data_IF_687078843953
#
_entry.id   IF_687078843953
#
_cell.length_a   1.000
_cell.length_b   1.000
_cell.length_c   1.000
_cell.angle_alpha   90.00
_cell.angle_beta   90.00
_cell.angle_gamma   90.00
#
_symmetry.space_group_name_H-M   'P 1'
#
loop_
_entity.id
_entity.type
_entity.pdbx_description
1 polymer ?
#
# COMPACT_ATOMS: atom_id res chain seq x y z
N UNK A 1 103.84 54.62 -50.39
CA UNK A 1 104.02 53.37 -50.68
C UNK A 1 104.88 52.49 -50.20
N UNK A 2 104.83 51.38 -49.13
CA UNK A 2 105.88 50.20 -49.30
C UNK A 2 105.12 49.63 -48.12
N UNK A 3 104.99 47.80 -48.23
CA UNK A 3 104.03 47.13 -47.54
C UNK A 3 104.69 46.31 -46.34
N UNK A 4 103.54 46.08 -45.36
CA UNK A 4 104.10 45.28 -44.48
C UNK A 4 104.83 43.86 -45.06
N UNK A 5 105.76 43.54 -44.14
CA UNK A 5 106.24 42.14 -44.53
C UNK A 5 105.78 41.10 -44.02
N UNK A 6 105.11 40.31 -44.72
CA UNK A 6 104.34 39.20 -44.00
C UNK A 6 105.25 37.79 -44.05
N UNK A 7 105.19 37.90 -42.68
CA UNK A 7 106.02 36.74 -41.94
C UNK A 7 105.35 35.31 -42.25
N UNK A 8 105.59 34.53 -43.21
CA UNK A 8 104.71 33.24 -43.13
C UNK A 8 104.54 32.58 -42.24
N UNK A 9 105.86 32.36 -41.44
CA UNK A 9 105.58 31.72 -40.54
C UNK A 9 105.35 31.71 -39.07
N UNK A 10 104.15 33.53 -38.96
CA UNK A 10 103.63 33.38 -37.92
C UNK A 10 102.13 33.35 -38.12
N UNK A 11 101.64 33.38 -39.45
CA UNK A 11 100.37 32.45 -39.98
C UNK A 11 100.37 31.39 -39.84
N UNK A 12 101.63 30.12 -40.59
CA UNK A 12 101.59 29.36 -39.91
C UNK A 12 101.41 28.75 -38.52
N UNK A 13 102.16 29.54 -37.71
CA UNK A 13 102.16 29.37 -36.35
C UNK A 13 100.23 29.24 -35.63
N UNK A 14 99.70 30.28 -36.49
CA UNK A 14 98.39 30.94 -35.81
C UNK A 14 97.58 29.87 -36.31
N UNK A 15 97.75 29.40 -37.47
CA UNK A 15 96.95 28.47 -38.23
C UNK A 15 97.24 26.94 -37.46
N UNK A 16 98.16 26.75 -36.68
CA UNK A 16 98.50 25.54 -36.04
C UNK A 16 97.97 25.73 -35.04
N UNK A 17 97.75 26.93 -34.24
CA UNK A 17 97.25 26.79 -32.81
C UNK A 17 95.79 27.06 -33.18
N UNK A 18 95.38 27.49 -34.19
CA UNK A 18 93.87 27.20 -34.44
C UNK A 18 93.11 25.84 -34.97
N UNK A 19 94.03 24.89 -35.28
CA UNK A 19 93.80 23.33 -35.36
C UNK A 19 93.88 22.52 -34.14
N UNK A 20 94.93 23.05 -33.44
CA UNK A 20 94.39 22.75 -31.88
C UNK A 20 93.67 23.05 -30.91
N UNK A 21 93.52 24.31 -31.08
CA UNK A 21 92.12 24.60 -30.79
C UNK A 21 91.06 23.99 -31.12
N UNK A 22 90.79 23.75 -31.73
CA UNK A 22 89.81 22.82 -32.82
C UNK A 22 89.49 21.58 -32.85
N UNK A 23 90.88 20.75 -32.31
CA UNK A 23 91.17 19.63 -32.10
C UNK A 23 90.47 19.19 -30.62
N UNK A 24 91.27 20.32 -29.42
CA UNK A 24 90.89 20.34 -28.09
C UNK A 24 89.01 20.39 -28.09
N UNK A 25 88.73 21.65 -28.59
CA UNK A 25 87.10 21.51 -28.44
C UNK A 25 85.91 20.85 -29.27
N UNK A 26 86.61 19.81 -30.25
CA UNK A 26 86.11 18.61 -30.29
C UNK A 26 86.23 17.62 -29.49
N UNK A 27 87.47 17.11 -29.00
CA UNK A 27 87.91 16.24 -27.78
C UNK A 27 86.24 16.75 -26.14
N UNK A 28 86.44 18.06 -26.23
CA UNK A 28 85.23 18.14 -24.89
C UNK A 28 84.12 18.47 -25.46
N UNK A 29 83.69 18.24 -26.83
CA UNK A 29 81.97 18.30 -26.80
C UNK A 29 81.78 16.46 -27.52
N UNK A 30 83.19 16.26 -27.10
CA UNK A 30 82.72 14.29 -27.19
C UNK A 30 82.29 14.01 -25.87
N UNK A 31 83.17 14.28 -24.55
CA UNK A 31 83.41 14.01 -23.65
C UNK A 31 81.86 14.86 -22.57
N UNK A 32 81.24 16.03 -23.21
CA UNK A 32 79.70 16.56 -23.19
C UNK A 32 78.84 15.39 -23.12
N UNK A 33 79.16 14.64 -24.55
CA UNK A 33 78.06 14.20 -25.23
C UNK A 33 77.77 12.62 -24.60
N UNK A 34 79.21 12.10 -24.35
CA UNK A 34 79.58 11.13 -23.18
C UNK A 34 78.64 11.09 -21.61
N UNK A 35 78.74 12.09 -21.05
CA UNK A 35 78.10 13.07 -19.36
C UNK A 35 76.82 12.56 -19.79
N UNK A 36 76.09 13.44 -20.90
CA UNK A 36 74.89 13.60 -21.18
C UNK A 36 74.22 11.96 -21.54
N UNK A 37 74.58 11.44 -22.09
CA UNK A 37 73.95 9.84 -22.52
C UNK A 37 74.22 8.84 -21.71
N UNK A 38 75.06 9.23 -20.25
CA UNK A 38 75.30 8.33 -19.34
C UNK A 38 74.15 9.37 -18.30
N UNK A 39 73.77 10.44 -17.86
CA UNK A 39 72.74 10.85 -17.42
C UNK A 39 71.58 10.67 -17.83
N UNK A 40 71.48 10.59 -19.27
CA UNK A 40 69.83 9.97 -19.87
C UNK A 40 69.73 8.73 -19.07
N UNK A 41 70.81 7.77 -19.71
CA UNK A 41 70.75 6.04 -19.38
C UNK A 41 70.13 5.83 -17.69
N UNK A 42 70.86 7.19 -16.67
CA UNK A 42 70.83 6.92 -15.27
C UNK A 42 69.26 7.48 -14.83
N UNK A 43 68.65 8.73 -16.00
CA UNK A 43 67.24 8.84 -15.47
C UNK A 43 66.58 7.90 -16.37
N UNK A 44 66.74 6.77 -17.40
CA UNK A 44 65.88 6.18 -17.51
C UNK A 44 65.71 4.80 -16.65
N UNK A 45 66.75 4.59 -16.61
CA UNK A 45 66.99 3.40 -15.02
C UNK A 45 65.90 4.29 -13.86
N UNK A 46 66.71 5.18 -13.35
CA UNK A 46 65.58 5.93 -12.21
C UNK A 46 63.96 6.19 -12.48
N UNK A 47 63.45 5.68 -13.69
CA UNK A 47 62.31 6.20 -13.89
C UNK A 47 61.72 4.33 -14.63
N UNK A 48 62.47 3.59 -14.89
CA UNK A 48 62.06 2.06 -15.16
C UNK A 48 62.28 1.56 -13.36
N UNK A 49 62.36 1.73 -12.67
CA UNK A 49 62.97 1.49 -11.08
C UNK A 49 61.56 1.97 -10.36
N UNK A 50 60.77 3.33 -10.65
CA UNK A 50 59.93 3.83 -10.27
C UNK A 50 58.74 3.32 -11.05
N UNK A 51 58.69 2.76 -11.84
CA UNK A 51 57.69 2.48 -12.91
C UNK A 51 57.68 0.94 -12.13
N UNK A 52 58.76 0.29 -11.84
CA UNK A 52 58.70 -0.92 -10.59
C UNK A 52 58.38 -1.21 -9.56
N UNK A 53 58.27 0.36 -8.85
CA UNK A 53 57.77 0.62 -7.50
C UNK A 53 55.80 0.98 -7.97
N UNK A 54 55.55 0.97 -9.16
CA UNK A 54 53.68 1.16 -8.76
C UNK A 54 53.39 0.02 -9.19
N UNK A 55 54.05 -1.84 -9.03
CA UNK A 55 53.83 -2.51 -8.28
C UNK A 55 52.88 -2.47 -7.00
N UNK A 56 51.31 -3.25 -7.28
CA UNK A 56 50.79 -3.35 -6.28
C UNK A 56 50.10 -1.95 -5.84
N UNK A 57 49.39 -0.90 -6.39
CA UNK A 57 48.22 -0.08 -6.02
C UNK A 57 47.01 -0.64 -6.14
N UNK A 58 46.25 -0.94 -5.00
CA UNK A 58 44.81 -1.80 -4.77
C UNK A 58 43.86 -0.68 -5.81
N UNK A 59 43.12 -1.25 -6.56
CA UNK A 59 42.17 -0.32 -7.91
C UNK A 59 40.98 0.39 -6.28
N UNK A 60 40.48 1.79 -7.23
CA UNK A 60 40.21 2.70 -6.27
C UNK A 60 38.70 2.68 -5.95
N UNK A 61 38.51 2.24 -4.94
CA UNK A 61 37.09 1.90 -4.82
C UNK A 61 35.94 3.14 -5.20
N UNK A 62 34.26 2.08 -5.67
CA UNK A 62 33.22 2.88 -5.89
C UNK A 62 33.43 4.24 -4.55
N UNK A 63 32.84 5.81 -5.38
CA UNK A 63 32.38 6.45 -4.11
C UNK A 63 31.15 5.74 -3.48
N UNK A 64 31.56 6.50 -2.33
CA UNK A 64 30.36 6.19 -1.20
C UNK A 64 28.74 6.48 -1.17
N UNK A 65 27.54 5.47 -1.89
CA UNK A 65 26.44 6.04 -1.73
C UNK A 65 25.36 6.39 -0.97
N UNK A 66 25.98 6.43 0.32
CA UNK A 66 25.43 6.77 1.39
C UNK A 66 23.90 5.58 2.30
N UNK A 67 25.05 4.34 1.54
CA UNK A 67 23.70 3.41 1.71
C UNK A 67 25.01 2.19 3.59
N UNK A 68 23.79 1.90 4.28
CA UNK A 68 24.08 1.06 4.80
C UNK A 68 24.98 -0.30 4.88
N UNK A 69 24.23 -0.76 3.94
CA UNK A 69 25.09 -2.48 3.51
C UNK A 69 26.32 -1.89 2.72
N UNK A 70 26.51 -1.07 1.83
CA UNK A 70 27.69 -0.47 0.70
C UNK A 70 28.54 0.17 1.85
N UNK A 71 28.20 0.98 3.17
CA UNK A 71 29.16 1.23 4.19
C UNK A 71 30.21 -0.03 4.94
N UNK A 72 29.72 -1.20 5.02
CA UNK A 72 29.95 -2.46 5.50
C UNK A 72 31.01 -2.54 4.50
N UNK A 73 31.08 -2.87 3.33
CA UNK A 73 31.87 -3.42 2.47
C UNK A 73 33.07 -2.31 1.75
N UNK A 74 32.45 -0.86 1.77
CA UNK A 74 32.90 0.01 1.58
C UNK A 74 34.53 0.72 2.84
N UNK A 75 34.00 0.78 3.89
CA UNK A 75 35.06 1.22 4.87
C UNK A 75 36.39 0.55 5.18
N UNK A 76 36.10 -0.86 5.05
CA UNK A 76 37.44 -2.18 4.52
C UNK A 76 38.08 -1.61 3.43
N UNK A 77 37.46 -1.55 2.41
CA UNK A 77 38.09 -1.31 1.49
C UNK A 77 38.79 0.00 1.00
N UNK A 78 38.48 1.18 1.65
CA UNK A 78 38.92 2.41 1.74
C UNK A 78 40.22 2.21 2.30
N UNK A 79 39.92 1.80 3.80
CA UNK A 79 41.46 1.44 4.65
C UNK A 79 42.55 0.66 4.34
N UNK A 80 41.95 -0.32 3.69
CA UNK A 80 42.87 -1.09 2.94
C UNK A 80 43.79 -0.37 1.81
N UNK A 81 42.80 0.39 1.30
CA UNK A 81 43.75 1.38 -0.22
C UNK A 81 44.58 2.53 0.88
N UNK A 82 43.93 3.22 2.17
CA UNK A 82 44.91 4.04 2.17
C UNK A 82 46.20 3.47 3.05
N UNK A 83 46.14 2.08 3.49
CA UNK A 83 47.18 1.69 3.77
C UNK A 83 47.91 0.73 2.78
N UNK A 84 47.55 0.70 1.88
CA UNK A 84 48.47 0.14 0.41
C UNK A 84 48.87 1.08 -0.53
N UNK A 85 48.74 2.77 -0.12
CA UNK A 85 49.31 3.94 -0.85
C UNK A 85 50.04 4.59 -0.17
N UNK A 86 49.70 4.20 1.65
CA UNK A 86 50.53 4.69 2.38
C UNK A 86 50.54 6.53 2.60
N UNK A 87 49.05 6.81 2.11
CA UNK A 87 48.53 7.77 2.57
C UNK A 87 48.02 8.72 4.09
N UNK A 88 48.44 9.40 4.35
CA UNK A 88 49.01 9.81 5.93
C UNK A 88 47.82 11.27 6.36
N UNK A 89 47.10 11.55 7.23
CA UNK A 89 47.34 12.87 7.48
C UNK A 89 46.24 13.67 6.49
N UNK A 90 46.46 15.04 5.81
CA UNK A 90 45.36 15.93 5.45
C UNK A 90 45.26 14.71 4.00
N UNK A 91 46.49 14.23 3.32
CA UNK A 91 46.35 13.80 1.95
C UNK A 91 45.26 12.16 2.05
N UNK A 92 44.96 11.69 2.99
CA UNK A 92 44.60 10.17 3.77
C UNK A 92 43.00 10.97 3.79
N UNK A 93 42.55 12.17 4.63
CA UNK A 93 41.51 12.92 4.67
C UNK A 93 41.07 13.55 3.42
N UNK A 94 41.54 13.91 2.49
CA UNK A 94 40.96 14.62 1.22
C UNK A 94 40.76 13.46 0.50
N UNK A 95 41.28 12.21 0.56
CA UNK A 95 41.26 11.27 -0.17
C UNK A 95 39.89 10.39 0.12
N UNK A 96 39.63 10.30 1.27
CA UNK A 96 38.61 9.79 2.07
C UNK A 96 36.95 10.77 1.55
N UNK A 97 37.42 12.16 1.84
CA UNK A 97 36.04 13.28 1.37
C UNK A 97 35.83 13.10 -0.02
N UNK A 98 36.81 12.79 -1.01
CA UNK A 98 36.16 12.81 -2.92
C UNK A 98 35.89 11.59 -3.00
N UNK A 99 35.65 10.66 -2.36
CA UNK A 99 35.23 9.19 -2.49
C UNK A 99 34.01 9.19 -1.73
N UNK A 100 33.28 10.41 -0.73
CA UNK A 100 32.00 10.69 -0.66
C UNK A 100 31.15 11.01 -1.69
N UNK A 101 29.85 10.78 -1.70
CA UNK A 101 29.30 12.01 -2.49
C UNK A 101 28.77 12.84 -1.89
N UNK A 102 28.12 13.79 -2.52
CA UNK A 102 27.77 15.40 -2.29
C UNK A 102 27.31 15.55 -1.24
N UNK A 103 25.85 14.58 -0.72
CA UNK A 103 25.33 15.07 0.11
C UNK A 103 26.03 14.30 2.05
N UNK A 104 26.70 13.20 1.52
CA UNK A 104 27.59 12.82 2.99
C UNK A 104 28.44 13.77 2.59
N UNK A 105 29.51 14.73 2.00
CA UNK A 105 30.12 15.70 1.87
C UNK A 105 29.32 17.04 2.74
N UNK A 106 27.99 17.36 2.42
CA UNK A 106 27.47 17.88 2.81
C UNK A 106 27.27 18.43 4.58
N UNK A 107 27.33 16.68 5.35
CA UNK A 107 26.97 16.45 6.69
C UNK A 107 28.51 16.38 7.10
N UNK A 108 29.32 16.53 6.05
CA UNK A 108 30.69 16.40 6.76
C UNK A 108 31.88 17.32 6.92
N UNK A 109 30.81 18.94 6.41
CA UNK A 109 31.59 20.04 6.00
C UNK A 109 32.40 20.68 7.17
N UNK A 110 31.39 20.58 8.27
CA UNK A 110 32.12 21.15 9.76
C UNK A 110 32.97 20.40 10.33
N UNK A 111 33.06 19.16 10.17
CA UNK A 111 34.81 18.44 10.25
C UNK A 111 35.56 18.69 9.42
N UNK A 112 35.68 19.17 8.25
CA UNK A 112 36.30 19.93 7.53
C UNK A 112 37.05 20.76 7.70
N UNK A 113 35.92 21.81 8.07
CA UNK A 113 36.65 23.03 9.08
C UNK A 113 37.08 23.03 10.08
N UNK A 114 36.92 21.86 11.16
CA UNK A 114 37.54 22.04 12.34
C UNK A 114 38.54 21.19 11.99
N UNK A 115 38.68 20.04 11.15
CA UNK A 115 40.51 19.90 11.04
C UNK A 115 41.26 21.07 10.60
N UNK A 116 40.87 21.61 9.53
CA UNK A 116 41.77 23.21 9.20
C UNK A 116 41.62 23.60 10.36
N UNK A 117 40.88 24.02 11.24
CA UNK A 117 41.43 24.77 12.66
C UNK A 117 42.48 24.19 13.53
N UNK A 118 42.11 22.94 13.98
CA UNK A 118 42.90 22.21 15.10
C UNK A 118 44.38 21.78 14.21
N UNK A 119 44.34 21.87 12.81
CA UNK A 119 45.08 20.89 11.96
C UNK A 119 45.30 19.65 12.47
N UNK A 120 44.04 18.88 12.50
CA UNK A 120 43.85 17.36 12.76
C UNK A 120 43.02 16.57 11.91
N UNK A 121 44.07 15.92 11.42
CA UNK A 121 43.78 15.46 9.79
C UNK A 121 43.39 14.01 10.05
N UNK A 122 42.51 13.35 10.87
CA UNK A 122 42.41 12.37 11.21
C UNK A 122 40.83 11.51 10.59
N UNK A 123 41.06 10.94 9.25
CA UNK A 123 40.11 10.18 8.79
C UNK A 123 39.31 9.34 9.28
N UNK A 124 39.72 8.66 10.60
CA UNK A 124 38.60 7.71 11.86
C UNK A 124 37.40 8.56 12.26
N UNK A 125 37.71 10.13 12.23
CA UNK A 125 36.07 11.11 12.47
C UNK A 125 35.36 11.10 11.83
N UNK A 126 35.36 11.42 9.69
CA UNK A 126 34.62 11.08 9.03
C UNK A 126 33.79 9.63 8.94
N UNK A 127 34.61 8.12 9.45
CA UNK A 127 33.70 7.01 9.35
C UNK A 127 33.29 7.09 10.52
N UNK A 128 33.39 8.10 11.97
CA UNK A 128 32.89 7.60 13.33
C UNK A 128 31.28 8.24 12.64
N UNK A 129 31.16 9.32 12.06
CA UNK A 129 29.90 10.23 11.61
C UNK A 129 28.63 9.58 11.17
N UNK A 130 29.95 8.67 9.96
CA UNK A 130 29.07 8.18 9.00
C UNK A 130 28.69 7.11 9.61
N UNK A 131 29.16 6.18 10.79
CA UNK A 131 28.56 5.38 11.45
C UNK A 131 27.06 5.50 11.97
N UNK A 132 27.48 6.88 12.50
CA UNK A 132 26.31 7.41 13.90
C UNK A 132 25.20 7.55 13.09
N UNK A 133 25.47 8.12 11.89
CA UNK A 133 24.13 8.87 11.07
C UNK A 133 22.99 7.37 10.41
N UNK A 134 24.25 6.66 10.14
CA UNK A 134 23.55 5.27 9.21
C UNK A 134 23.06 4.40 9.91
N UNK A 135 23.63 4.47 11.50
CA UNK A 135 22.67 4.15 12.74
C UNK A 135 21.03 4.75 13.08
N UNK A 136 20.98 5.98 12.99
CA UNK A 136 20.34 6.69 13.08
C UNK A 136 19.27 6.42 12.18
N UNK A 137 19.53 6.49 10.97
CA UNK A 137 18.70 5.88 9.63
C UNK A 137 17.81 4.62 10.23
N UNK A 138 18.49 3.78 10.54
CA UNK A 138 18.57 2.43 11.10
C UNK A 138 17.23 2.42 11.80
N UNK A 139 17.23 2.63 13.25
CA UNK A 139 16.34 3.06 14.16
C UNK A 139 15.17 3.98 13.89
N UNK A 140 15.58 5.41 12.93
CA UNK A 140 14.14 5.67 12.55
C UNK A 140 13.49 4.61 11.05
N UNK A 141 14.01 3.97 10.28
CA UNK A 141 13.59 3.42 9.56
C UNK A 141 12.43 1.57 10.27
N UNK A 142 13.01 1.40 11.01
CA UNK A 142 12.74 0.74 12.23
C UNK A 142 11.46 0.86 12.87
N UNK A 143 11.68 2.15 13.55
CA UNK A 143 10.29 3.14 14.08
C UNK A 143 9.18 3.52 13.40
N UNK A 144 9.61 3.74 11.93
CA UNK A 144 8.55 4.10 11.19
C UNK A 144 8.01 2.48 10.09
N UNK A 145 8.41 1.79 10.68
CA UNK A 145 8.02 0.18 10.29
C UNK A 145 6.72 -0.13 11.59
N UNK A 146 7.21 0.00 12.63
CA UNK A 146 6.22 -0.46 14.04
C UNK A 146 5.54 0.74 13.71
N UNK A 147 5.51 1.78 13.77
CA UNK A 147 4.06 2.87 13.57
C UNK A 147 3.50 2.33 12.14
N UNK A 148 3.69 1.99 10.90
CA UNK A 148 3.09 1.43 10.16
C UNK A 148 2.42 0.02 10.31
N UNK A 149 2.89 -0.55 11.03
CA UNK A 149 2.47 -1.99 11.93
C UNK A 149 1.34 -1.75 12.74
N UNK A 150 1.49 -1.14 13.48
CA UNK A 150 0.10 -0.61 14.34
C UNK A 150 -0.96 0.37 13.54
N UNK A 151 -0.57 1.26 12.97
CA UNK A 151 -1.55 1.91 12.19
C UNK A 151 -2.09 1.17 11.33
N UNK A 152 -1.79 -0.09 10.38
CA UNK A 152 -2.34 -1.28 9.88
C UNK A 152 -3.45 -2.01 10.92
N UNK A 153 -3.20 -2.54 12.39
CA UNK A 153 -3.61 -3.09 13.09
C UNK A 153 -4.96 -2.44 13.38
N UNK A 154 -4.50 -0.73 13.73
CA UNK A 154 -5.58 0.19 14.35
C UNK A 154 -6.55 0.18 13.12
N UNK A 155 -6.40 0.03 11.81
CA UNK A 155 -7.12 0.69 10.35
C UNK A 155 -7.76 -1.51 10.68
N UNK A 156 -7.38 -2.37 11.07
CA UNK A 156 -7.97 -3.59 10.90
C UNK A 156 -9.01 -3.60 12.03
N UNK A 157 -8.85 -3.58 12.69
CA UNK A 157 -9.97 -3.03 14.26
C UNK A 157 -11.17 -2.56 14.14
N UNK A 158 -10.55 -1.17 13.67
CA UNK A 158 -12.00 0.01 12.66
C UNK A 158 -12.60 -0.61 11.63
N UNK A 159 -11.91 -1.51 11.24
CA UNK A 159 -12.80 -2.59 9.81
C UNK A 159 -14.05 -3.26 10.83
N UNK A 160 -12.89 -4.45 11.27
CA UNK A 160 -13.66 -5.50 12.06
C UNK A 160 -14.76 -5.09 13.09
N UNK A 161 -15.10 -3.91 13.64
CA UNK A 161 -15.88 -3.05 14.39
C UNK A 161 -16.70 -2.48 13.25
N UNK A 162 -16.77 -2.01 12.20
CA UNK A 162 -17.42 -1.80 11.35
C UNK A 162 -18.07 -2.80 10.92
N UNK A 163 -17.56 -3.89 10.11
CA UNK A 163 -18.21 -5.40 10.02
C UNK A 163 -19.60 -5.92 11.19
N UNK A 164 -18.99 -5.81 12.27
CA UNK A 164 -19.97 -5.98 13.42
C UNK A 164 -20.88 -5.55 13.41
N UNK A 165 -20.79 -3.78 13.30
CA UNK A 165 -21.80 -2.95 13.72
C UNK A 165 -23.02 -3.12 12.33
N UNK A 166 -22.40 -3.36 10.93
CA UNK A 166 -23.28 -4.07 9.93
C UNK A 166 -24.05 -4.84 10.49
N UNK A 167 -23.54 -5.83 10.36
CA UNK A 167 -24.17 -7.37 11.29
C UNK A 167 -25.13 -7.23 12.52
N UNK A 168 -24.92 -6.45 13.01
CA UNK A 168 -25.81 -6.03 14.21
C UNK A 168 -26.58 -5.41 14.08
N UNK A 169 -26.96 -4.25 13.47
CA UNK A 169 -27.94 -3.83 12.45
C UNK A 169 -28.81 -4.18 11.93
N UNK A 170 -28.37 -5.29 10.68
CA UNK A 170 -29.16 -6.30 10.08
C UNK A 170 -30.21 -6.89 10.74
N UNK A 171 -29.68 -7.66 11.86
CA UNK A 171 -30.23 -8.27 12.74
C UNK A 171 -31.02 -7.69 13.47
N UNK A 172 -31.32 -6.37 14.40
CA UNK A 172 -31.78 -5.67 14.71
C UNK A 172 -33.06 -5.13 13.88
N UNK A 173 -32.82 -4.97 12.31
CA UNK A 173 -33.61 -4.62 11.59
C UNK A 173 -35.16 -5.85 11.35
N UNK A 174 -34.18 -6.89 10.88
CA UNK A 174 -34.73 -8.12 10.94
C UNK A 174 -35.82 -8.67 12.27
N UNK A 175 -35.22 -8.41 13.63
CA UNK A 175 -36.41 -8.36 14.38
C UNK A 175 -37.12 -7.49 14.71
N UNK A 176 -36.63 -5.97 14.08
CA UNK A 176 -38.28 -5.26 13.96
C UNK A 176 -39.03 -5.67 12.90
N UNK A 177 -38.89 -5.89 12.01
CA UNK A 177 -39.52 -6.59 10.83
C UNK A 177 -40.11 -7.92 11.39
N UNK A 178 -40.25 -8.44 12.01
CA UNK A 178 -40.58 -9.71 12.37
C UNK A 178 -41.98 -9.43 13.52
N UNK A 179 -41.39 -8.21 14.61
CA UNK A 179 -42.34 -7.93 15.19
C UNK A 179 -43.26 -7.07 14.87
N UNK A 180 -43.13 -6.19 13.69
CA UNK A 180 -44.31 -5.57 13.07
C UNK A 180 -44.97 -6.48 12.25
N UNK A 181 -44.57 -7.47 11.65
CA UNK A 181 -45.27 -8.99 11.11
C UNK A 181 -46.54 -9.27 12.17
N UNK A 182 -45.18 -9.13 12.92
CA UNK A 182 -46.89 -10.26 14.39
C UNK A 182 -48.00 -9.00 14.84
N UNK A 183 -47.37 -8.13 14.75
CA UNK A 183 -48.67 -7.36 15.21
C UNK A 183 -49.51 -7.11 14.30
N UNK A 184 -48.95 -7.43 13.05
CA UNK A 184 -49.74 -6.70 11.82
C UNK A 184 -51.11 -8.47 11.89
N UNK A 185 -50.12 -9.58 12.18
CA UNK A 185 -51.00 -10.83 12.30
C UNK A 185 -52.15 -10.33 13.31
N UNK A 186 -51.57 -9.73 14.75
CA UNK A 186 -52.50 -9.92 15.99
C UNK A 186 -53.62 -8.76 15.55
N UNK A 187 -53.47 -7.54 14.87
CA UNK A 187 -54.40 -6.96 14.34
C UNK A 187 -55.34 -7.81 12.92
N UNK A 188 -54.95 -8.08 12.10
CA UNK A 188 -55.65 -8.96 11.53
C UNK A 188 -57.07 -9.77 12.18
N UNK A 189 -55.92 -10.72 12.89
CA UNK A 189 -56.64 -11.50 13.88
C UNK A 189 -57.89 -10.94 14.33
N UNK A 190 -58.17 -9.36 14.98
CA UNK A 190 -58.84 -8.63 15.30
C UNK A 190 -59.58 -8.52 14.60
N UNK A 191 -59.41 -7.62 13.56
CA UNK A 191 -60.34 -7.41 12.02
C UNK A 191 -60.98 -8.09 11.56
N UNK A 192 -60.23 -9.78 11.40
CA UNK A 192 -61.17 -10.70 10.88
C UNK A 192 -62.48 -11.09 11.99
N UNK A 193 -61.90 -10.85 13.68
CA UNK A 193 -63.26 -10.95 14.26
C UNK A 193 -64.22 -10.01 13.99
N UNK A 194 -64.56 -8.77 13.57
CA UNK A 194 -65.19 -7.37 13.43
C UNK A 194 -65.56 -7.71 11.91
N UNK A 195 -65.68 -8.11 11.46
CA UNK A 195 -65.11 -8.60 9.99
C UNK A 195 -66.16 -9.87 9.88
N UNK A 196 -66.47 -10.92 10.50
CA UNK A 196 -67.22 -11.76 10.74
C UNK A 196 -68.82 -11.59 11.68
N UNK A 197 -68.39 -10.94 12.13
CA UNK A 197 -69.50 -10.02 12.87
C UNK A 197 -70.50 -8.91 12.39
N UNK A 198 -69.94 -8.22 11.02
CA UNK A 198 -70.22 -7.86 10.34
C UNK A 198 -71.22 -8.19 8.97
N UNK A 199 -70.43 -9.15 8.22
CA UNK A 199 -70.73 -10.56 7.64
C UNK A 199 -72.22 -11.29 8.44
N UNK A 200 -72.02 -11.80 9.74
CA UNK A 200 -73.10 -12.28 10.17
C UNK A 200 -74.55 -11.42 10.52
N UNK A 201 -74.49 -10.25 10.81
CA UNK A 201 -75.52 -9.02 10.72
C UNK A 201 -75.81 -8.77 9.30
N UNK A 202 -75.36 -8.69 8.76
CA UNK A 202 -75.78 -8.46 7.13
C UNK A 202 -76.58 -9.82 6.11
N UNK A 203 -75.96 -11.16 6.87
CA UNK A 203 -76.45 -12.28 6.62
C UNK A 203 -78.07 -12.51 6.99
N UNK A 204 -77.92 -12.40 8.35
CA UNK A 204 -79.14 -12.26 9.30
C UNK A 204 -79.96 -11.07 8.84
N UNK A 205 -79.70 -9.59 8.23
CA UNK A 205 -80.43 -8.82 7.69
C UNK A 205 -81.09 -8.71 6.22
N UNK A 206 -80.13 -9.64 4.84
CA UNK A 206 -80.31 -9.19 3.36
C UNK A 206 -81.33 -9.67 3.19
N UNK A 207 -81.49 -11.30 3.92
CA UNK A 207 -83.03 -11.75 3.76
C UNK A 207 -83.92 -11.03 4.22
N UNK A 208 -84.33 -10.36 5.13
CA UNK A 208 -85.34 -10.11 5.89
C UNK A 208 -85.99 -8.48 4.86
N UNK A 209 -84.64 -7.72 4.93
CA UNK A 209 -84.71 -6.54 3.95
C UNK A 209 -84.81 -6.70 2.77
N UNK A 210 -84.75 -8.07 2.16
CA UNK A 210 -85.00 -8.35 0.60
C UNK A 210 -86.59 -8.95 0.66
N UNK A 211 -86.87 -9.90 1.68
CA UNK A 211 -88.59 -9.97 1.55
C UNK A 211 -89.28 -8.66 1.84
N UNK A 212 -88.81 -7.56 2.82
CA UNK A 212 -89.30 -6.36 3.00
C UNK A 212 -89.92 -5.48 1.67
N UNK A 213 -88.52 -5.51 0.69
CA UNK A 213 -88.56 -4.76 -0.60
C UNK A 213 -89.78 -5.87 -1.67
N UNK A 214 -89.82 -6.89 -1.80
CA UNK A 214 -90.72 -7.95 -2.34
C UNK A 214 -92.08 -7.39 -1.94
N UNK A 215 -92.44 -7.03 -0.59
CA UNK A 215 -93.66 -6.72 -0.37
C UNK A 215 -93.73 -5.18 0.12
N UNK A 216 -92.67 -4.70 -0.47
CA UNK A 216 -92.99 -3.00 -0.14
C UNK A 216 -94.22 -2.29 -1.54
N UNK A 217 -95.53 -1.83 -1.11
CA UNK A 217 -96.35 -1.35 -1.34
C UNK A 217 -96.02 -0.92 -2.84
N UNK A 218 -96.31 -1.25 -3.83
CA UNK A 218 -96.83 -0.16 -5.17
C UNK A 218 -98.13 -0.33 -5.38
N UNK A 219 -98.92 0.49 -4.76
CA UNK A 219 -99.70 1.39 -4.99
C UNK A 219 -101.39 0.02 -5.21
N UNK A 220 -101.13 -0.88 -4.90
CA UNK A 220 -102.61 -2.00 -5.17
C UNK A 220 -102.37 -2.62 -3.78
N UNK A 221 -102.85 -2.35 -2.72
CA UNK A 221 -104.02 -2.86 -1.76
C UNK A 221 -103.14 -4.23 -0.98
N UNK A 222 -103.59 -4.68 0.23
CA UNK A 222 -103.10 -5.35 1.13
C UNK A 222 -103.09 -6.94 0.16
N UNK A 223 -101.88 -7.42 -0.25
CA UNK A 223 -102.42 -8.66 -0.49
C UNK A 223 -100.92 -9.30 0.17
N UNK A 224 -101.58 -9.88 1.31
CA UNK A 224 -100.43 -10.72 1.89
C UNK A 224 -100.74 -12.01 0.77
N UNK A 225 -99.37 -12.49 0.31
CA UNK A 225 -99.04 -13.28 -0.47
C UNK A 225 -99.15 -14.94 0.95
N UNK A 226 -99.12 -15.75 0.13
CA UNK A 226 -99.04 -17.14 0.71
C UNK A 226 -97.93 -17.65 0.94
N UNK A 227 -96.85 -16.63 0.80
CA UNK A 227 -95.15 -17.17 1.08
C UNK A 227 -94.50 -16.76 2.39
N UNK A 228 -95.53 -15.75 3.18
CA UNK A 228 -95.15 -15.63 4.65
C UNK A 228 -94.52 -16.83 5.44
N UNK A 229 -95.11 -17.46 5.45
CA UNK A 229 -94.56 -19.15 5.98
C UNK A 229 -92.99 -18.89 5.56
N UNK A 230 -92.71 -18.78 4.36
CA UNK A 230 -91.01 -18.89 4.26
C UNK A 230 -89.85 -18.06 4.68
N UNK A 231 -90.56 -16.94 5.41
CA UNK A 231 -90.07 -15.69 6.47
C UNK A 231 -89.76 -16.20 7.42
N UNK A 232 -91.33 -17.01 7.90
CA UNK A 232 -91.23 -17.76 9.48
C UNK A 232 -89.91 -18.52 9.49
N UNK A 233 -89.90 -19.41 8.32
CA UNK A 233 -89.07 -20.81 8.02
C UNK A 233 -87.14 -19.99 8.24
N UNK A 234 -87.33 -19.03 7.33
CA UNK A 234 -85.92 -18.26 7.48
C UNK A 234 -85.29 -17.50 8.81
N UNK A 235 -86.53 -17.02 9.53
CA UNK A 235 -86.34 -16.17 10.58
C UNK A 235 -86.55 -16.75 12.02
N UNK A 236 -87.14 -18.34 12.34
CA UNK A 236 -87.31 -18.33 13.10
C UNK A 236 -86.01 -19.88 13.32
N UNK A 237 -85.23 -19.90 12.16
CA UNK A 237 -84.03 -20.24 12.75
C UNK A 237 -83.74 -19.77 14.75
N UNK A 238 -83.70 -21.01 15.23
CA UNK A 238 -83.86 -20.32 16.89
C UNK A 238 -82.54 -19.37 16.91
N UNK A 239 -82.43 -18.45 18.13
CA UNK A 239 -81.13 -17.90 17.96
C UNK A 239 -80.07 -18.52 18.85
N UNK A 240 -80.60 -19.66 19.57
CA UNK A 240 -79.55 -20.51 20.69
C UNK A 240 -78.32 -21.03 19.06
N UNK A 241 -78.88 -21.10 17.74
CA UNK A 241 -77.87 -21.43 16.83
C UNK A 241 -76.99 -20.48 16.44
N UNK A 242 -77.58 -18.68 16.53
CA UNK A 242 -76.78 -17.99 15.96
C UNK A 242 -76.01 -17.90 16.91
N UNK A 243 -75.59 -17.55 18.11
CA UNK A 243 -74.71 -17.70 19.33
C UNK A 243 -74.02 -19.12 18.95
N UNK A 244 -74.27 -19.79 19.03
CA UNK A 244 -73.51 -21.48 18.91
C UNK A 244 -72.22 -21.48 17.28
N UNK A 245 -73.16 -20.76 16.71
CA UNK A 245 -72.62 -20.52 15.18
C UNK A 245 -71.44 -19.56 15.35
N UNK A 246 -71.66 -17.86 16.18
CA UNK A 246 -70.41 -17.44 16.27
C UNK A 246 -69.40 -18.11 17.53
N UNK A 247 -69.59 -18.24 18.51
CA UNK A 247 -68.71 -19.42 19.43
C UNK A 247 -68.29 -20.59 18.31
N UNK A 248 -69.07 -21.24 18.22
CA UNK A 248 -68.38 -22.01 16.99
C UNK A 248 -67.50 -21.91 15.95
N UNK A 249 -67.38 -20.34 15.24
CA UNK A 249 -66.39 -20.21 14.23
C UNK A 249 -65.78 -19.22 15.00
N UNK A 250 -65.99 -18.95 16.18
CA UNK A 250 -64.80 -18.69 17.58
C UNK A 250 -63.64 -19.47 17.73
N UNK A 251 -64.14 -20.60 17.82
CA UNK A 251 -63.08 -22.00 18.20
C UNK A 251 -62.40 -22.24 17.48
N UNK A 252 -62.73 -22.20 15.64
CA UNK A 252 -62.08 -22.76 14.60
C UNK A 252 -62.44 -24.12 14.31
N UNK A 253 -62.59 -24.30 12.80
CA UNK A 253 -63.19 -25.49 12.04
C UNK A 253 -63.03 -27.01 12.84
N UNK A 254 -63.76 -27.51 13.19
CA UNK A 254 -63.26 -29.29 13.24
C UNK A 254 -63.49 -30.04 12.36
N UNK A 255 -62.94 -30.25 12.02
CA UNK A 255 -62.99 -31.10 10.51
C UNK A 255 -64.21 -32.10 10.71
N UNK A 256 -65.11 -32.62 11.60
CA UNK A 256 -66.16 -33.51 12.17
C UNK A 256 -67.33 -34.20 11.08
N UNK A 257 -67.48 -33.01 10.28
CA UNK A 257 -69.13 -32.53 9.48
C UNK A 257 -69.05 -32.66 8.04
N UNK A 258 -68.21 -33.68 7.29
CA UNK A 258 -68.25 -33.97 6.30
C UNK A 258 -69.29 -35.36 6.03
N UNK A 259 -70.82 -34.71 5.37
CA UNK A 259 -71.24 -36.45 4.81
C UNK A 259 -70.67 -37.10 4.65
N UNK A 260 -70.91 -38.28 4.84
CA UNK A 260 -70.57 -39.19 3.88
C UNK A 260 -70.53 -39.42 2.28
N UNK A 261 -71.52 -39.06 1.67
CA UNK A 261 -71.78 -38.61 0.37
C UNK A 261 -70.60 -37.94 -0.69
N UNK A 262 -70.02 -37.19 0.39
CA UNK A 262 -68.83 -36.40 -0.95
C UNK A 262 -67.27 -37.32 -0.66
N UNK A 263 -66.99 -38.53 0.02
CA UNK A 263 -66.04 -38.64 -0.28
C UNK A 263 -65.66 -39.23 -1.64
N UNK A 264 -66.37 -39.84 -2.33
CA UNK A 264 -66.40 -40.78 -4.08
C UNK A 264 -66.02 -39.59 -5.04
N UNK A 265 -66.23 -38.22 -4.78
CA UNK A 265 -66.02 -36.96 -5.19
C UNK A 265 -64.59 -36.67 -5.36
N UNK A 266 -63.88 -36.62 -4.56
CA UNK A 266 -62.39 -36.17 -3.85
C UNK A 266 -61.35 -37.33 -4.68
N UNK A 267 -61.81 -38.48 -4.57
CA UNK A 267 -61.08 -40.15 -5.21
C UNK A 267 -60.31 -40.02 -6.37
N UNK A 268 -61.48 -39.35 -7.29
CA UNK A 268 -61.20 -39.41 -8.85
C UNK A 268 -60.96 -38.38 -9.61
N UNK A 269 -60.27 -37.10 -8.46
CA UNK A 269 -59.58 -36.08 -9.26
C UNK A 269 -58.27 -35.88 -9.01
N UNK A 270 -57.28 -36.98 -8.33
CA UNK A 270 -55.70 -37.51 -8.44
C UNK A 270 -55.10 -37.60 -9.08
N UNK A 271 -55.68 -37.88 -10.52
CA UNK A 271 -55.23 -38.35 -11.32
C UNK A 271 -55.35 -38.08 -12.91
N UNK A 272 -55.33 -36.55 -13.06
CA UNK A 272 -55.45 -35.60 -14.06
C UNK A 272 -54.07 -34.30 -13.91
N UNK A 273 -52.95 -34.71 -13.79
CA UNK A 273 -51.84 -33.63 -13.63
C UNK A 273 -50.79 -34.76 -13.17
N UNK A 274 -50.27 -35.02 -14.22
CA UNK A 274 -48.86 -36.09 -14.38
C UNK A 274 -48.27 -35.08 -15.75
#
# INVERSE_FOLDING_TARGET
>A
MSSPSQNPNALMLLVQQLQQELQNQRSEIISLRESVAQLQNQIHLSQNAAQTRARVRLPDPPKFDGKPHTLRTWLPSIRAKLRSDQLDGADAFDYVWDRLEQPQQASILHLREQSEEDSDWDPEQIFSLEKEQLKKDEDLIVRMRDHLTLMREVVDGTKRRNDYLKESIQVQVQMVYALLAQQDNALNHRYGADMRVIAAVTLLFLPGTFVATLFSPGNQGPKVSSWVWLYWVVTEAPPEHAERLGDRLAEGIDFGFIPQGLQHAIKNDLEVGR
#
